data_IF_886363792788
#
_entry.id   IF_886363792788
#
_cell.length_a   1.000
_cell.length_b   1.000
_cell.length_c   1.000
_cell.angle_alpha   90.00
_cell.angle_beta   90.00
_cell.angle_gamma   90.00
#
_symmetry.space_group_name_H-M   'P 1'
#
loop_
_entity.id
_entity.type
_entity.pdbx_description
1 polymer ?
#
# COMPACT_ATOMS: atom_id res chain seq x y z
N UNK A 1 13.29 5.21 7.79
CA UNK A 1 12.00 4.58 8.31
C UNK A 1 12.17 3.52 9.46
N UNK A 2 12.01 3.43 10.10
CA UNK A 2 12.30 2.34 11.30
C UNK A 2 10.88 1.60 12.09
N UNK A 3 11.48 0.02 11.26
CA UNK A 3 10.56 -0.66 12.19
C UNK A 3 10.95 -2.16 12.84
N UNK A 4 10.14 -2.81 13.37
CA UNK A 4 10.49 -3.75 14.21
C UNK A 4 9.98 -5.27 13.73
N UNK A 5 10.55 -5.49 12.86
CA UNK A 5 10.79 -6.90 12.05
C UNK A 5 11.33 -8.28 13.05
N UNK A 6 10.69 -9.28 13.92
CA UNK A 6 11.54 -10.53 14.49
C UNK A 6 11.53 -9.61 15.65
N UNK A 7 11.02 -8.33 16.50
CA UNK A 7 11.92 -8.13 17.66
C UNK A 7 12.76 -7.13 17.63
N UNK A 8 13.62 -7.05 16.69
CA UNK A 8 14.65 -6.32 16.05
C UNK A 8 14.50 -4.51 15.70
N UNK A 9 14.68 -3.59 15.95
CA UNK A 9 14.07 -2.77 16.17
C UNK A 9 15.40 -1.92 14.73
N UNK A 10 14.97 -2.24 13.30
CA UNK A 10 15.93 -1.84 12.02
C UNK A 10 15.71 -0.77 11.30
N UNK A 11 16.79 -0.02 11.09
CA UNK A 11 16.73 1.54 9.99
C UNK A 11 16.54 0.72 8.33
N UNK A 12 15.56 1.45 7.86
CA UNK A 12 15.83 0.92 6.66
C UNK A 12 15.11 2.16 5.87
N UNK A 13 15.91 2.31 4.77
CA UNK A 13 15.31 3.52 3.54
C UNK A 13 14.47 2.73 2.36
N UNK A 14 13.21 2.95 2.31
CA UNK A 14 12.82 2.39 0.95
C UNK A 14 12.35 3.91 0.38
N UNK A 15 13.27 3.32 -0.86
CA UNK A 15 12.81 4.75 -2.25
C UNK A 15 12.02 4.07 -3.04
N UNK A 16 10.67 4.62 -2.92
CA UNK A 16 9.30 4.47 -4.48
C UNK A 16 10.20 5.73 -5.42
N UNK A 17 9.81 4.95 -6.35
CA UNK A 17 9.63 6.35 -7.25
C UNK A 17 8.95 6.23 -8.46
N UNK A 18 7.64 6.76 -9.25
CA UNK A 18 6.63 6.37 -9.65
C UNK A 18 6.46 7.37 -10.90
N UNK A 19 6.78 6.65 -12.15
CA UNK A 19 6.57 7.35 -13.61
C UNK A 19 5.44 7.00 -14.45
N UNK A 20 4.22 7.10 -14.24
CA UNK A 20 3.28 6.76 -15.59
C UNK A 20 3.17 5.05 -14.78
N UNK A 21 3.40 4.20 -15.63
CA UNK A 21 3.01 2.63 -15.32
C UNK A 21 4.62 2.21 -14.78
N UNK A 22 5.41 2.80 -15.01
CA UNK A 22 6.42 2.61 -14.01
C UNK A 22 6.89 2.98 -12.75
N UNK A 23 7.12 1.58 -11.86
CA UNK A 23 7.19 1.84 -10.81
C UNK A 23 8.27 1.03 -10.02
N UNK A 24 9.41 1.55 -9.14
CA UNK A 24 11.00 1.54 -9.20
C UNK A 24 10.56 1.56 -6.94
N UNK A 25 10.78 0.41 -6.74
CA UNK A 25 10.44 -0.04 -5.54
C UNK A 25 11.85 -0.16 -4.87
N UNK A 26 13.04 0.17 -4.15
CA UNK A 26 13.92 -0.10 -3.66
C UNK A 26 14.10 -0.14 -2.21
N UNK A 27 14.47 -1.22 -1.68
CA UNK A 27 14.66 -1.70 0.00
C UNK A 27 16.12 -1.34 0.47
N UNK A 28 16.59 -0.87 1.23
CA UNK A 28 18.01 -0.75 1.62
C UNK A 28 17.70 -1.52 3.06
N UNK A 29 18.34 -2.72 3.07
CA UNK A 29 18.71 -3.16 4.69
C UNK A 29 17.04 -4.50 4.72
N UNK A 30 16.44 -4.35 3.77
CA UNK A 30 16.14 -5.73 3.83
C UNK A 30 16.75 -6.97 3.76
N UNK A 31 16.34 -8.32 4.40
CA UNK A 31 16.94 -9.66 4.25
C UNK A 31 16.12 -10.35 3.51
N UNK A 32 16.37 -11.44 2.90
CA UNK A 32 15.35 -12.29 1.70
C UNK A 32 14.43 -13.15 2.61
N UNK A 33 14.64 -13.25 4.30
CA UNK A 33 13.50 -13.66 5.23
C UNK A 33 12.55 -12.84 5.58
N UNK A 34 11.89 -11.98 4.97
CA UNK A 34 10.40 -11.21 5.48
C UNK A 34 10.02 -12.15 4.63
N UNK A 35 9.20 -12.30 5.25
CA UNK A 35 7.71 -12.84 4.83
C UNK A 35 6.68 -12.29 3.86
N UNK A 36 5.93 -13.12 2.67
CA UNK A 36 5.85 -12.61 1.87
C UNK A 36 4.28 -11.85 2.61
N UNK A 37 4.10 -12.31 3.84
CA UNK A 37 2.67 -11.23 4.37
C UNK A 37 3.55 -10.25 4.72
N UNK A 38 4.65 -9.73 5.32
CA UNK A 38 4.98 -8.42 5.77
C UNK A 38 5.05 -7.54 4.23
N UNK A 39 5.70 -8.43 3.33
CA UNK A 39 5.70 -7.70 2.18
C UNK A 39 3.97 -6.86 1.94
N UNK A 40 3.48 -7.91 2.11
CA UNK A 40 1.58 -7.28 1.60
C UNK A 40 1.31 -6.27 2.25
N UNK A 41 1.71 -6.03 3.94
CA UNK A 41 0.73 -5.52 4.56
C UNK A 41 1.47 -3.92 4.12
N UNK A 42 3.26 -3.88 4.20
CA UNK A 42 3.69 -2.56 3.89
C UNK A 42 2.86 -1.77 2.51
N UNK A 43 3.18 -2.77 1.29
CA UNK A 43 2.41 -2.39 -0.11
C UNK A 43 1.14 -1.83 0.44
N UNK A 44 0.28 -2.33 1.50
CA UNK A 44 -1.27 -1.26 1.74
C UNK A 44 -1.17 -0.59 2.48
N UNK A 45 -0.07 -0.60 3.78
CA UNK A 45 0.06 0.72 4.14
C UNK A 45 0.80 2.07 3.64
N UNK A 46 1.46 1.46 2.51
CA UNK A 46 2.23 2.84 1.45
C UNK A 46 1.19 3.01 0.67
N UNK A 47 0.32 2.16 0.60
CA UNK A 47 -0.50 3.02 -0.60
C UNK A 47 -1.66 3.48 0.34
N UNK A 48 -1.83 3.05 1.54
CA UNK A 48 -2.71 4.18 2.00
C UNK A 48 -2.36 5.40 2.39
N UNK A 49 -1.01 5.76 3.06
CA UNK A 49 -0.50 6.82 3.04
C UNK A 49 -0.52 7.58 1.64
N UNK A 50 0.09 7.12 0.30
CA UNK A 50 -0.54 7.67 -0.63
C UNK A 50 -1.56 8.12 -1.19
N UNK A 51 -2.34 7.47 -0.52
CA UNK A 51 -3.64 8.07 -0.55
C UNK A 51 -4.27 9.12 0.04
N UNK A 52 -3.52 9.15 1.25
CA UNK A 52 -3.47 10.28 2.48
C UNK A 52 -2.84 11.15 1.78
N UNK A 53 -2.00 11.27 1.19
CA UNK A 53 -1.09 12.06 0.83
C UNK A 53 -2.00 12.67 -0.67
N UNK A 54 -2.21 12.38 -1.30
CA UNK A 54 -3.83 12.71 -2.64
C UNK A 54 -4.14 13.42 -2.63
N UNK A 55 -5.41 13.33 -1.14
CA UNK A 55 -6.14 13.75 -1.01
C UNK A 55 -5.84 14.97 -0.02
N UNK A 56 -4.58 15.60 0.58
CA UNK A 56 -4.33 16.28 1.30
C UNK A 56 -3.59 17.22 0.35
N UNK A 57 -3.17 16.69 -0.95
CA UNK A 57 -2.86 17.85 -1.96
C UNK A 57 -3.86 18.07 -2.78
N UNK A 58 -5.35 17.52 -2.62
CA UNK A 58 -6.46 18.14 -3.31
C UNK A 58 -6.96 17.32 -4.93
N UNK A 59 -5.83 16.10 -4.99
CA UNK A 59 -5.83 15.50 -6.48
C UNK A 59 -7.07 14.42 -5.85
N UNK A 60 -8.02 14.09 -7.02
CA UNK A 60 -8.56 12.60 -6.94
C UNK A 60 -8.17 11.64 -6.90
N UNK A 61 -7.64 10.57 -6.02
CA UNK A 61 -6.80 9.78 -5.36
C UNK A 61 -6.67 8.34 -6.51
N UNK A 62 -6.24 7.18 -6.24
CA UNK A 62 -6.44 6.47 -7.04
C UNK A 62 -8.20 5.80 -7.27
N UNK A 63 -9.05 6.43 -6.40
CA UNK A 63 -10.81 6.29 -6.61
C UNK A 63 -11.22 8.07 -5.89
N UNK A 64 -12.15 7.67 -6.79
CA UNK A 64 -13.29 9.01 -6.63
C UNK A 64 -14.03 8.45 -4.82
N UNK A 65 -13.26 8.83 -3.62
CA UNK A 65 -13.51 8.75 -2.49
C UNK A 65 -14.62 10.04 -2.20
N UNK A 66 -15.69 9.51 -1.64
CA UNK A 66 -16.99 10.30 -0.68
C UNK A 66 -16.50 11.23 0.09
N UNK A 67 -16.78 12.56 0.51
CA UNK A 67 -16.60 13.24 1.41
C UNK A 67 -16.31 12.77 3.08
N UNK A 68 -17.26 11.67 3.27
CA UNK A 68 -16.87 10.78 4.64
C UNK A 68 -16.09 9.71 4.40
N UNK A 69 -15.91 8.98 3.85
CA UNK A 69 -14.15 7.95 3.33
C UNK A 69 -13.28 9.23 3.21
N UNK A 70 -13.00 10.69 2.87
CA UNK A 70 -11.91 11.08 2.95
C UNK A 70 -11.50 11.87 3.75
N UNK A 71 -12.75 11.94 5.07
CA UNK A 71 -12.21 12.50 6.48
C UNK A 71 -12.08 11.24 6.67
N UNK A 72 -12.99 10.06 6.82
CA UNK A 72 -11.71 8.91 7.45
C UNK A 72 -10.34 8.91 7.30
N UNK A 73 -10.21 8.68 5.63
CA UNK A 73 -8.71 8.68 5.60
C UNK A 73 -7.75 9.60 6.17
N UNK A 74 -8.00 11.08 6.52
CA UNK A 74 -7.31 11.93 7.16
C UNK A 74 -7.34 11.88 8.10
N UNK A 75 -8.39 11.40 9.04
CA UNK A 75 -8.56 11.33 10.31
C UNK A 75 -7.91 9.95 10.73
N UNK A 76 -8.02 8.69 10.46
CA UNK A 76 -7.77 7.50 10.43
C UNK A 76 -6.68 6.92 9.81
N UNK A 77 -6.13 7.65 8.71
CA UNK A 77 -5.28 6.89 7.91
C UNK A 77 -5.56 5.68 7.00
N UNK A 78 -6.99 5.48 7.22
CA UNK A 78 -7.65 4.07 6.16
C UNK A 78 -9.26 4.11 6.47
N UNK A 79 -10.09 3.73 5.21
CA UNK A 79 -11.46 4.02 5.00
C UNK A 79 -11.29 2.40 5.84
N UNK A 80 -12.49 1.94 6.77
CA UNK A 80 -12.76 0.88 7.12
C UNK A 80 -13.88 -0.12 6.48
N UNK A 81 -14.54 0.53 5.14
CA UNK A 81 -15.37 -0.25 4.19
C UNK A 81 -14.39 -0.87 3.27
N UNK A 82 -13.08 -0.71 3.45
CA UNK A 82 -11.85 -1.03 2.07
C UNK A 82 -11.19 -1.92 2.35
N UNK A 83 -10.52 -2.75 1.87
CA UNK A 83 -9.44 -3.63 2.24
C UNK A 83 -8.39 -3.83 0.98
N UNK A 84 -7.20 -3.32 1.30
CA UNK A 84 -6.53 -3.84 0.05
C UNK A 84 -6.00 -5.00 -0.34
N UNK A 85 -6.23 -5.21 -1.78
CA UNK A 85 -6.12 -6.03 -2.45
C UNK A 85 -4.77 -5.71 -3.88
N UNK A 86 -4.14 -6.73 -4.34
CA UNK A 86 -3.34 -7.30 -5.25
C UNK A 86 -3.90 -7.18 -6.39
N UNK A 87 -4.01 -5.88 -7.34
CA UNK A 87 -4.53 -6.06 -8.66
C UNK A 87 -4.09 -7.04 -9.42
N UNK A 88 -2.77 -7.73 -9.69
CA UNK A 88 -2.43 -8.64 -10.43
C UNK A 88 -2.43 -10.03 -9.04
N UNK A 89 -2.01 -11.35 -9.82
CA UNK A 89 -1.98 -12.42 -8.86
C UNK A 89 0.03 -12.26 -8.34
N UNK A 90 -0.24 -12.61 -7.23
CA UNK A 90 1.72 -11.79 -6.59
C UNK A 90 2.64 -13.05 -7.21
N UNK A 91 1.92 -14.41 -7.44
CA UNK A 91 2.31 -15.43 -8.41
C UNK A 91 3.21 -15.29 -9.51
N UNK A 92 2.94 -14.04 -10.36
CA UNK A 92 3.17 -13.36 -11.64
C UNK A 92 4.18 -12.59 -11.40
N UNK A 93 4.41 -12.01 -10.25
CA UNK A 93 4.98 -10.73 -10.12
C UNK A 93 5.51 -10.42 -8.58
N UNK A 94 6.37 -11.29 -7.90
CA UNK A 94 6.48 -11.36 -6.78
C UNK A 94 7.10 -9.90 -6.40
N UNK A 95 8.51 -9.52 -7.33
CA UNK A 95 9.06 -8.83 -7.54
C UNK A 95 8.40 -7.57 -6.99
N UNK A 96 6.79 -6.94 -7.40
CA UNK A 96 6.05 -6.00 -7.24
C UNK A 96 5.36 -6.16 -5.47
N UNK A 97 5.98 -7.64 -4.93
CA UNK A 97 4.85 -7.89 -3.60
C UNK A 97 5.27 -6.79 -2.61
N UNK A 98 5.69 -5.52 -3.18
CA UNK A 98 6.04 -4.21 -1.81
C UNK A 98 5.71 -3.12 -2.38
N UNK A 99 5.73 -2.72 -3.49
CA UNK A 99 4.92 -1.91 -4.23
C UNK A 99 3.63 -1.16 -4.09
N UNK A 100 3.89 -0.71 -3.60
CA UNK A 100 1.80 -0.15 -2.95
C UNK A 100 1.35 0.45 -4.59
N UNK A 101 1.68 0.40 -5.36
CA UNK A 101 0.78 0.76 -6.73
C UNK A 101 0.55 -0.49 -7.67
N UNK A 102 0.61 -1.68 -6.76
CA UNK A 102 -0.31 -2.71 -7.24
C UNK A 102 -1.33 -2.95 -6.24
N UNK A 103 -1.29 -2.41 -5.42
CA UNK A 103 -2.83 -2.59 -4.29
C UNK A 103 -3.74 -1.26 -4.78
N UNK A 104 -4.94 -2.57 -5.00
CA UNK A 104 -6.03 -1.60 -5.23
C UNK A 104 -7.14 -1.76 -3.91
N UNK A 105 -7.84 -0.55 -3.54
CA UNK A 105 -8.93 -0.60 -2.44
C UNK A 105 -9.92 -1.09 -3.31
N UNK A 106 -10.72 -2.74 -2.49
CA UNK A 106 -12.19 -3.08 -2.62
C UNK A 106 -12.67 -3.10 -1.68
N UNK A 107 -14.08 -3.13 -1.57
CA UNK A 107 -15.12 -3.37 -0.68
C UNK A 107 -15.72 -4.66 -0.38
N UNK A 108 -15.61 -5.07 0.80
CA UNK A 108 -16.46 -6.49 0.58
C UNK A 108 -17.08 -7.14 -0.14
N UNK A 109 -18.34 -6.20 -0.39
CA UNK A 109 -19.23 -6.15 -1.23
C UNK A 109 -18.53 -6.45 -2.86
N UNK A 110 -17.56 -5.83 -3.61
CA UNK A 110 -17.01 -6.45 -4.80
C UNK A 110 -16.18 -7.46 -4.63
N UNK A 111 -15.83 -7.79 -3.80
CA UNK A 111 -14.91 -8.88 -3.63
C UNK A 111 -15.31 -10.46 -3.36
N UNK A 112 -16.74 -10.56 -2.89
CA UNK A 112 -17.78 -11.38 -2.76
C UNK A 112 -18.48 -11.63 -4.05
N UNK A 113 -18.43 -11.11 -4.80
CA UNK A 113 -19.33 -10.56 -6.26
C UNK A 113 -18.92 -11.89 -7.62
N UNK A 114 -17.62 -12.59 -7.07
CA UNK A 114 -17.98 -13.58 -8.30
C UNK A 114 -17.90 -14.89 -7.76
#
# INVERSE_FOLDING_TARGET
>A
MSATVNGRTRRFADITLQQGALCLCVRYGGNEEEAPGEARKRAVEGAWEKEKKWLDLGDAGSRAWSEAEKQQLLSGGRVQSYDGYYSLPIEQQPELSDCPSIIHFMTLNEVGGR
#
